data_IF_210122487882
#
_entry.id   IF_210122487882
#
_cell.length_a   1.000
_cell.length_b   1.000
_cell.length_c   1.000
_cell.angle_alpha   90.00
_cell.angle_beta   90.00
_cell.angle_gamma   90.00
#
_symmetry.space_group_name_H-M   'P 1'
#
loop_
_entity.id
_entity.type
_entity.pdbx_description
1 polymer ?
2 polymer ?
3 non-polymer ?
4 water ?
#
# COMPACT_ATOMS: atom_id res chain seq x y z
N UNK A 17 -0.50 -11.21 -10.08
CA UNK A 17 0.57 -11.80 -10.96
C UNK A 17 0.72 -10.99 -12.25
N UNK A 18 1.96 -10.84 -12.71
CA UNK A 18 2.22 -10.18 -14.00
C UNK A 18 3.67 -9.80 -14.20
N UNK A 19 3.91 -8.65 -14.86
CA UNK A 19 5.27 -8.29 -15.28
C UNK A 19 5.81 -6.87 -14.97
N UNK A 20 4.94 -5.88 -14.77
CA UNK A 20 5.41 -4.53 -14.40
C UNK A 20 5.04 -4.13 -12.97
N UNK A 21 5.85 -3.31 -12.33
CA UNK A 21 5.51 -2.68 -11.05
C UNK A 21 4.87 -1.31 -11.31
N UNK A 22 3.56 -1.22 -11.04
CA UNK A 22 2.80 0.00 -11.29
C UNK A 22 2.76 0.83 -9.99
N UNK A 23 3.03 2.13 -10.13
CA UNK A 23 2.90 3.06 -9.04
C UNK A 23 1.87 4.15 -9.42
N UNK A 24 0.84 4.27 -8.60
CA UNK A 24 -0.30 5.15 -8.84
C UNK A 24 -0.36 6.22 -7.76
N UNK A 25 -0.54 7.47 -8.21
CA UNK A 25 -0.71 8.60 -7.30
C UNK A 25 0.51 8.95 -6.47
N UNK A 26 0.24 9.46 -5.28
CA UNK A 26 1.27 9.82 -4.33
C UNK A 26 1.18 11.31 -3.99
N UNK A 27 2.22 11.79 -3.33
CA UNK A 27 2.26 13.15 -2.82
C UNK A 27 3.66 13.79 -2.98
N UNK A 28 3.67 15.00 -3.55
CA UNK A 28 4.84 15.87 -3.56
C UNK A 28 4.32 17.30 -3.72
N UNK A 29 4.24 18.03 -2.62
CA UNK A 29 3.67 19.41 -2.61
C UNK A 29 2.13 19.38 -2.67
N UNK A 30 1.60 18.50 -3.50
CA UNK A 30 0.17 18.21 -3.53
C UNK A 30 -0.01 16.78 -3.97
N UNK A 31 -1.21 16.26 -3.84
CA UNK A 31 -1.47 14.91 -4.33
C UNK A 31 -1.30 14.81 -5.85
N UNK A 32 -0.89 13.64 -6.33
CA UNK A 32 -0.49 13.40 -7.75
C UNK A 32 -1.40 12.46 -8.52
N UNK A 33 -1.46 12.64 -9.84
CA UNK A 33 -2.28 11.76 -10.70
C UNK A 33 -1.47 10.74 -11.49
N UNK A 34 -0.17 10.71 -11.25
CA UNK A 34 0.71 9.88 -12.09
C UNK A 34 0.37 8.39 -11.99
N UNK A 35 0.45 7.71 -13.13
CA UNK A 35 0.49 6.26 -13.15
C UNK A 35 1.70 5.90 -14.00
N UNK A 36 2.69 5.29 -13.34
CA UNK A 36 3.95 4.95 -14.00
C UNK A 36 4.23 3.49 -13.73
N UNK A 37 5.01 2.87 -14.62
CA UNK A 37 5.25 1.42 -14.51
C UNK A 37 6.71 1.08 -14.78
N UNK A 38 7.28 0.30 -13.86
CA UNK A 38 8.67 -0.05 -13.92
C UNK A 38 8.80 -1.50 -14.35
N UNK A 39 9.74 -1.74 -15.26
CA UNK A 39 10.02 -3.07 -15.80
C UNK A 39 11.35 -3.52 -15.20
N UNK A 40 11.29 -4.42 -14.20
CA UNK A 40 12.51 -4.94 -13.59
C UNK A 40 13.42 -5.63 -14.61
N UNK A 41 12.84 -6.21 -15.66
CA UNK A 41 13.62 -6.91 -16.70
C UNK A 41 14.56 -6.03 -17.52
N UNK A 42 14.18 -4.76 -17.75
CA UNK A 42 15.03 -3.90 -18.57
C UNK A 42 15.34 -2.53 -17.98
N UNK A 43 14.82 -2.25 -16.78
CA UNK A 43 15.08 -0.96 -16.11
C UNK A 43 14.25 0.24 -16.61
N UNK A 44 13.31 -0.03 -17.52
CA UNK A 44 12.56 1.05 -18.17
C UNK A 44 11.34 1.50 -17.35
N UNK A 45 10.99 2.78 -17.46
CA UNK A 45 9.79 3.32 -16.85
C UNK A 45 8.82 3.78 -17.94
N UNK A 46 7.53 3.44 -17.82
CA UNK A 46 6.51 3.98 -18.74
C UNK A 46 5.61 4.94 -18.00
N UNK A 47 5.23 6.03 -18.65
CA UNK A 47 4.12 6.84 -18.15
C UNK A 47 2.82 6.40 -18.78
N UNK A 48 1.86 6.09 -17.94
CA UNK A 48 0.55 5.67 -18.41
C UNK A 48 -0.49 6.78 -18.17
N UNK A 49 -1.76 6.47 -18.46
CA UNK A 49 -2.86 7.42 -18.31
C UNK A 49 -2.92 7.87 -16.86
N UNK A 50 -2.95 9.18 -16.64
CA UNK A 50 -3.17 9.72 -15.31
C UNK A 50 -4.45 9.21 -14.68
N UNK A 51 -4.43 9.08 -13.36
CA UNK A 51 -5.67 9.00 -12.59
C UNK A 51 -6.62 10.16 -12.94
N UNK A 52 -7.92 9.89 -12.95
CA UNK A 52 -8.95 10.92 -13.13
C UNK A 52 -8.93 11.98 -12.04
N UNK A 53 -8.64 11.57 -10.80
CA UNK A 53 -8.54 12.48 -9.67
C UNK A 53 -7.21 12.22 -8.95
N UNK A 54 -6.43 13.30 -8.64
CA UNK A 54 -5.17 13.10 -7.91
C UNK A 54 -5.45 12.47 -6.58
N UNK A 55 -4.53 11.64 -6.09
CA UNK A 55 -4.74 11.04 -4.77
C UNK A 55 -3.43 10.53 -4.19
N UNK A 56 -3.24 10.81 -2.90
CA UNK A 56 -2.13 10.22 -2.15
C UNK A 56 -2.74 9.35 -1.03
N UNK A 57 -1.95 8.49 -0.40
CA UNK A 57 -2.45 7.69 0.74
C UNK A 57 -3.47 6.64 0.31
N UNK A 58 -3.44 6.29 -0.98
CA UNK A 58 -4.32 5.29 -1.57
C UNK A 58 -3.62 3.93 -1.53
N UNK A 59 -4.33 2.86 -1.85
CA UNK A 59 -3.68 1.56 -2.07
C UNK A 59 -3.95 1.11 -3.48
N UNK A 60 -3.04 0.28 -4.01
CA UNK A 60 -3.28 -0.36 -5.31
C UNK A 60 -3.33 -1.88 -5.14
N UNK A 61 -4.13 -2.53 -5.96
CA UNK A 61 -4.14 -3.99 -5.98
C UNK A 61 -4.58 -4.47 -7.36
N UNK A 62 -4.27 -5.73 -7.68
CA UNK A 62 -4.63 -6.27 -8.99
C UNK A 62 -5.56 -7.47 -8.81
N UNK A 63 -6.67 -7.52 -9.55
CA UNK A 63 -7.51 -8.74 -9.63
C UNK A 63 -7.86 -8.96 -11.10
N UNK A 64 -7.60 -10.19 -11.57
CA UNK A 64 -7.97 -10.62 -12.92
C UNK A 64 -7.30 -9.74 -13.95
N UNK A 65 -6.03 -9.40 -13.70
CA UNK A 65 -5.26 -8.54 -14.61
C UNK A 65 -5.66 -7.05 -14.67
N UNK A 66 -6.61 -6.62 -13.84
CA UNK A 66 -6.99 -5.21 -13.79
C UNK A 66 -6.38 -4.57 -12.52
N UNK A 67 -5.92 -3.31 -12.64
CA UNK A 67 -5.34 -2.55 -11.55
C UNK A 67 -6.42 -1.67 -10.92
N UNK A 68 -6.58 -1.82 -9.61
CA UNK A 68 -7.52 -1.05 -8.82
C UNK A 68 -6.81 -0.05 -7.91
N UNK A 69 -7.27 1.21 -7.96
CA UNK A 69 -6.77 2.25 -7.11
C UNK A 69 -7.88 2.53 -6.08
N UNK A 70 -7.56 2.45 -4.79
CA UNK A 70 -8.59 2.42 -3.75
C UNK A 70 -8.40 3.53 -2.72
N UNK A 71 -9.42 4.33 -2.47
CA UNK A 71 -9.33 5.31 -1.37
C UNK A 71 -8.22 6.35 -1.58
N UNK A 72 -7.68 6.85 -0.47
CA UNK A 72 -6.75 7.98 -0.48
C UNK A 72 -7.39 9.33 -0.17
N UNK A 73 -6.72 10.41 -0.61
CA UNK A 73 -7.14 11.80 -0.36
C UNK A 73 -6.55 12.64 -1.46
N UNK A 74 -7.31 13.58 -1.98
CA UNK A 74 -6.71 14.58 -2.85
C UNK A 74 -6.35 15.81 -2.02
N UNK A 75 -5.06 15.93 -1.70
CA UNK A 75 -4.47 17.09 -1.01
C UNK A 75 -4.16 18.16 -2.06
N UNK A 76 -5.01 19.17 -2.20
CA UNK A 76 -4.80 20.16 -3.26
C UNK A 76 -5.04 21.60 -2.78
N UNK A 77 -4.55 22.60 -3.52
CA UNK A 77 -4.80 24.00 -3.05
C UNK A 77 -6.27 24.41 -3.14
N UNK A 78 -7.06 23.67 -3.92
CA UNK A 78 -8.49 23.94 -4.06
C UNK A 78 -9.35 23.12 -3.11
N UNK A 79 -8.73 22.53 -2.09
CA UNK A 79 -9.49 21.76 -1.11
C UNK A 79 -9.02 20.32 -0.99
N UNK A 80 -9.09 19.80 0.24
CA UNK A 80 -8.61 18.47 0.56
C UNK A 80 -9.79 17.53 0.70
N UNK A 81 -9.84 16.49 -0.12
CA UNK A 81 -10.99 15.64 -0.10
C UNK A 81 -10.56 14.19 0.11
N UNK A 82 -11.05 13.57 1.17
CA UNK A 82 -10.86 12.13 1.38
C UNK A 82 -11.66 11.38 0.34
N UNK A 83 -11.07 10.28 -0.17
CA UNK A 83 -11.65 9.52 -1.28
C UNK A 83 -12.31 8.23 -0.83
N UNK A 84 -13.52 8.03 -1.32
CA UNK A 84 -14.22 6.73 -1.24
C UNK A 84 -14.14 5.94 -2.56
N UNK A 85 -13.31 6.41 -3.48
CA UNK A 85 -13.35 5.92 -4.84
C UNK A 85 -12.63 4.59 -4.97
N UNK A 86 -13.17 3.81 -5.89
CA UNK A 86 -12.54 2.62 -6.42
C UNK A 86 -12.50 2.81 -7.94
N UNK A 87 -11.29 2.93 -8.50
CA UNK A 87 -11.12 3.10 -9.94
C UNK A 87 -10.31 1.97 -10.53
N UNK A 88 -10.64 1.58 -11.76
CA UNK A 88 -10.04 0.40 -12.40
C UNK A 88 -9.28 0.83 -13.65
N UNK A 89 -8.02 0.40 -13.75
CA UNK A 89 -7.15 0.67 -14.89
C UNK A 89 -6.98 -0.62 -15.70
N UNK A 90 -7.31 -0.53 -16.99
CA UNK A 90 -7.13 -1.68 -17.90
C UNK A 90 -5.87 -1.51 -18.73
N UNK A 91 -4.82 -2.32 -18.46
CA UNK A 91 -3.60 -2.25 -19.28
C UNK A 91 -3.83 -2.51 -20.79
N UNK A 92 -4.89 -3.22 -21.14
CA UNK A 92 -5.14 -3.53 -22.54
C UNK A 92 -5.59 -2.30 -23.30
N UNK A 93 -6.24 -1.35 -22.61
CA UNK A 93 -6.75 -0.12 -23.25
C UNK A 93 -6.03 1.12 -22.76
N UNK A 94 -5.23 1.00 -21.71
CA UNK A 94 -4.60 2.16 -21.11
C UNK A 94 -5.64 3.18 -20.69
N UNK A 95 -6.73 2.71 -20.09
CA UNK A 95 -7.79 3.59 -19.62
C UNK A 95 -8.27 3.27 -18.19
N UNK A 96 -8.54 4.33 -17.44
CA UNK A 96 -9.20 4.27 -16.13
C UNK A 96 -10.71 4.38 -16.26
N UNK A 97 -11.43 3.57 -15.49
CA UNK A 97 -12.88 3.63 -15.37
C UNK A 97 -13.26 3.61 -13.90
N UNK A 98 -14.25 4.42 -13.51
CA UNK A 98 -14.79 4.39 -12.14
C UNK A 98 -15.56 3.09 -11.85
N UNK A 99 -15.36 2.54 -10.65
CA UNK A 99 -16.16 1.42 -10.18
C UNK A 99 -17.01 1.92 -9.00
N UNK A 100 -17.84 1.05 -8.42
CA UNK A 100 -18.66 1.44 -7.29
C UNK A 100 -17.79 1.96 -6.14
N UNK A 101 -18.28 3.00 -5.50
CA UNK A 101 -17.54 3.64 -4.44
C UNK A 101 -17.77 2.89 -3.16
N UNK A 102 -16.80 3.00 -2.23
CA UNK A 102 -16.91 2.44 -0.88
C UNK A 102 -17.97 3.12 -0.06
N UNK A 103 -18.34 2.52 1.05
CA UNK A 103 -19.32 3.13 1.97
C UNK A 103 -18.89 4.48 2.54
N UNK A 104 -17.56 4.72 2.58
CA UNK A 104 -17.01 5.85 3.30
C UNK A 104 -15.66 6.24 2.71
N UNK A 105 -15.27 7.53 2.81
CA UNK A 105 -13.91 7.93 2.44
C UNK A 105 -12.87 7.27 3.35
N UNK A 106 -11.75 6.88 2.75
CA UNK A 106 -10.65 6.22 3.51
C UNK A 106 -9.31 6.64 2.97
N UNK A 107 -8.74 7.64 3.65
CA UNK A 107 -7.40 8.11 3.34
C UNK A 107 -6.46 7.24 4.20
N UNK A 108 -5.21 7.04 3.77
CA UNK A 108 -4.26 6.18 4.48
C UNK A 108 -4.90 4.80 4.74
N UNK A 109 -5.44 4.25 3.66
CA UNK A 109 -6.17 2.97 3.68
C UNK A 109 -5.15 1.82 3.59
N UNK A 110 -5.57 0.62 3.99
CA UNK A 110 -4.81 -0.61 3.64
C UNK A 110 -5.77 -1.51 2.87
N UNK A 111 -5.24 -2.27 1.91
CA UNK A 111 -6.09 -3.11 1.05
C UNK A 111 -5.42 -4.50 0.87
N UNK A 112 -6.23 -5.54 0.84
CA UNK A 112 -5.72 -6.88 0.48
C UNK A 112 -6.77 -7.55 -0.39
N UNK A 113 -6.37 -8.62 -1.07
CA UNK A 113 -7.28 -9.36 -1.93
C UNK A 113 -7.31 -10.80 -1.45
N UNK A 114 -8.51 -11.33 -1.18
CA UNK A 114 -8.65 -12.76 -0.91
C UNK A 114 -9.60 -13.37 -1.93
N UNK A 115 -9.12 -14.37 -2.66
CA UNK A 115 -10.00 -15.10 -3.56
C UNK A 115 -10.79 -14.17 -4.49
N UNK A 116 -10.10 -13.24 -5.13
CA UNK A 116 -10.71 -12.35 -6.10
C UNK A 116 -11.54 -11.22 -5.52
N UNK A 117 -11.56 -11.07 -4.19
CA UNK A 117 -12.35 -10.00 -3.57
C UNK A 117 -11.46 -9.00 -2.87
N UNK A 118 -11.73 -7.71 -3.06
CA UNK A 118 -10.88 -6.65 -2.52
C UNK A 118 -11.36 -6.22 -1.16
N UNK A 119 -10.48 -6.24 -0.15
CA UNK A 119 -10.83 -5.76 1.19
C UNK A 119 -10.22 -4.40 1.43
N UNK A 120 -11.07 -3.43 1.77
CA UNK A 120 -10.65 -2.07 2.13
C UNK A 120 -10.68 -1.95 3.64
N UNK A 121 -9.57 -1.52 4.23
CA UNK A 121 -9.40 -1.62 5.67
C UNK A 121 -9.04 -0.26 6.32
N UNK A 122 -9.85 0.16 7.28
CA UNK A 122 -9.50 1.32 8.10
C UNK A 122 -9.38 2.62 7.33
N UNK A 123 -8.40 3.43 7.73
CA UNK A 123 -8.15 4.68 7.06
C UNK A 123 -8.91 5.83 7.75
N UNK A 124 -8.67 7.05 7.32
CA UNK A 124 -9.31 8.23 7.98
C UNK A 124 -10.34 8.95 7.10
N UNK A 125 -11.25 9.68 7.75
CA UNK A 125 -12.16 10.59 7.07
C UNK A 125 -12.21 11.80 7.98
N UNK A 126 -11.56 12.88 7.56
CA UNK A 126 -11.45 14.07 8.42
C UNK A 126 -10.75 13.68 9.70
N UNK A 127 -11.34 13.97 10.86
CA UNK A 127 -10.65 13.61 12.12
C UNK A 127 -10.98 12.21 12.67
N UNK A 128 -11.81 11.46 11.95
CA UNK A 128 -12.30 10.13 12.34
C UNK A 128 -11.29 9.07 11.83
N UNK A 129 -11.04 8.04 12.66
CA UNK A 129 -10.15 6.95 12.32
C UNK A 129 -10.97 5.68 12.29
N UNK A 130 -11.08 5.08 11.12
CA UNK A 130 -11.97 3.90 10.92
C UNK A 130 -11.43 2.63 11.56
N UNK A 131 -12.32 1.88 12.22
CA UNK A 131 -12.11 0.44 12.42
C UNK A 131 -12.85 -0.35 11.35
N UNK A 132 -13.76 0.30 10.60
CA UNK A 132 -14.60 -0.45 9.62
C UNK A 132 -13.76 -1.08 8.49
N UNK A 133 -14.32 -2.14 7.90
CA UNK A 133 -13.71 -2.93 6.84
C UNK A 133 -14.83 -3.28 5.85
N UNK A 134 -14.54 -3.16 4.56
CA UNK A 134 -15.53 -3.55 3.55
C UNK A 134 -14.90 -4.34 2.38
N UNK A 135 -15.73 -5.13 1.69
CA UNK A 135 -15.28 -6.09 0.70
C UNK A 135 -15.99 -5.87 -0.64
N UNK A 136 -15.19 -5.76 -1.69
CA UNK A 136 -15.63 -5.56 -3.06
C UNK A 136 -15.70 -6.86 -3.85
N UNK A 137 -16.82 -7.02 -4.54
CA UNK A 137 -17.12 -8.15 -5.44
C UNK A 137 -17.09 -7.65 -6.90
N UNK A 138 -15.98 -7.88 -7.61
CA UNK A 138 -15.83 -7.30 -8.95
C UNK A 138 -16.91 -7.73 -9.94
N UNK A 139 -17.28 -9.01 -9.90
CA UNK A 139 -18.34 -9.54 -10.76
C UNK A 139 -19.66 -8.77 -10.59
N UNK A 140 -20.06 -8.48 -9.35
CA UNK A 140 -21.26 -7.65 -9.12
C UNK A 140 -21.00 -6.12 -9.08
N UNK A 141 -19.74 -5.68 -9.05
CA UNK A 141 -19.45 -4.25 -8.85
C UNK A 141 -20.19 -3.70 -7.61
N UNK A 142 -19.93 -4.33 -6.48
CA UNK A 142 -20.64 -4.03 -5.25
C UNK A 142 -19.73 -4.13 -4.03
N UNK A 143 -19.85 -3.17 -3.11
CA UNK A 143 -19.17 -3.19 -1.81
C UNK A 143 -20.12 -3.64 -0.68
N UNK A 144 -19.62 -4.44 0.27
CA UNK A 144 -20.38 -4.73 1.46
C UNK A 144 -19.52 -4.66 2.70
N UNK A 145 -20.07 -4.12 3.78
CA UNK A 145 -19.30 -4.03 5.02
C UNK A 145 -19.16 -5.39 5.70
N UNK A 146 -17.98 -5.65 6.26
CA UNK A 146 -17.77 -6.89 7.01
C UNK A 146 -17.51 -6.51 8.45
N UNK A 147 -17.11 -7.45 9.29
CA UNK A 147 -16.81 -7.10 10.68
C UNK A 147 -15.70 -6.06 10.79
N UNK A 148 -15.87 -5.08 11.70
CA UNK A 148 -14.81 -4.11 11.86
C UNK A 148 -13.63 -4.70 12.61
N UNK A 149 -12.44 -4.12 12.41
CA UNK A 149 -11.27 -4.49 13.20
C UNK A 149 -11.51 -4.23 14.68
N UNK A 150 -10.69 -4.87 15.50
CA UNK A 150 -10.72 -4.61 16.93
C UNK A 150 -10.19 -3.24 17.35
N UNK A 151 -9.47 -2.60 16.42
CA UNK A 151 -8.75 -1.36 16.68
C UNK A 151 -9.00 -0.39 15.51
N UNK A 152 -9.16 0.89 15.81
CA UNK A 152 -9.23 1.91 14.77
C UNK A 152 -7.81 2.05 14.18
N UNK A 153 -7.66 2.02 12.85
CA UNK A 153 -6.32 2.09 12.29
C UNK A 153 -6.26 2.88 11.00
N UNK A 154 -5.38 3.88 10.96
CA UNK A 154 -5.05 4.58 9.70
C UNK A 154 -3.57 4.39 9.46
N UNK A 155 -3.14 4.49 8.21
CA UNK A 155 -1.71 4.31 7.89
C UNK A 155 -1.35 2.87 8.18
N UNK A 156 -2.33 1.99 8.02
CA UNK A 156 -2.24 0.58 8.37
C UNK A 156 -1.67 -0.23 7.20
N UNK A 157 -0.78 -1.17 7.51
CA UNK A 157 -0.27 -2.07 6.48
C UNK A 157 -1.18 -3.31 6.42
N UNK A 158 -1.47 -3.77 5.22
CA UNK A 158 -2.35 -4.94 5.05
C UNK A 158 -1.68 -5.91 4.08
N UNK A 159 -1.73 -7.21 4.40
CA UNK A 159 -1.31 -8.23 3.44
C UNK A 159 -2.15 -9.49 3.68
N UNK A 160 -2.16 -10.36 2.68
CA UNK A 160 -2.94 -11.61 2.74
C UNK A 160 -1.96 -12.77 2.60
N UNK A 161 -2.11 -13.76 3.47
CA UNK A 161 -1.33 -15.00 3.40
C UNK A 161 -2.26 -16.13 3.80
N UNK A 162 -2.33 -17.14 2.94
CA UNK A 162 -3.11 -18.31 3.22
C UNK A 162 -4.59 -17.97 3.46
N UNK A 163 -5.13 -17.09 2.59
CA UNK A 163 -6.54 -16.65 2.66
C UNK A 163 -6.99 -16.09 4.03
N UNK A 164 -6.04 -15.49 4.75
CA UNK A 164 -6.30 -14.75 5.99
C UNK A 164 -5.76 -13.33 5.75
N UNK A 165 -6.53 -12.32 6.18
CA UNK A 165 -6.11 -10.89 5.98
C UNK A 165 -5.52 -10.32 7.24
N UNK A 166 -4.37 -9.64 7.15
CA UNK A 166 -3.68 -9.10 8.32
C UNK A 166 -3.68 -7.59 8.26
N UNK A 167 -3.97 -6.95 9.38
CA UNK A 167 -3.89 -5.48 9.54
C UNK A 167 -2.80 -5.20 10.57
N UNK A 168 -1.79 -4.48 10.13
CA UNK A 168 -0.55 -4.36 10.87
C UNK A 168 -0.22 -2.90 11.19
N UNK A 169 -0.07 -2.59 12.47
CA UNK A 169 0.29 -1.24 12.90
C UNK A 169 -0.72 -0.16 12.53
N UNK A 170 -0.18 1.03 12.24
CA UNK A 170 -1.02 2.18 11.96
C UNK A 170 -1.03 3.21 13.10
N UNK A 171 -2.08 4.03 13.10
CA UNK A 171 -2.28 5.16 14.00
C UNK A 171 -3.78 5.20 14.33
N UNK A 172 -4.10 5.26 15.63
CA UNK A 172 -5.49 5.24 16.06
C UNK A 172 -6.05 6.62 16.26
N UNK A 173 -5.22 7.64 16.08
CA UNK A 173 -5.58 9.03 16.33
C UNK A 173 -4.88 9.57 17.55
N UNK A 174 -4.45 8.67 18.44
CA UNK A 174 -3.74 9.02 19.66
C UNK A 174 -2.32 8.49 19.63
N UNK A 175 -2.17 7.17 19.39
CA UNK A 175 -0.85 6.53 19.38
C UNK A 175 -0.56 5.82 18.06
N UNK A 176 0.72 5.79 17.63
CA UNK A 176 1.14 4.82 16.60
C UNK A 176 1.11 3.43 17.24
N UNK A 177 0.88 2.41 16.44
CA UNK A 177 0.63 1.09 16.96
C UNK A 177 1.71 0.09 16.56
N UNK A 178 2.03 -0.83 17.46
CA UNK A 178 2.78 -2.05 17.08
C UNK A 178 1.85 -3.24 16.96
N UNK A 179 0.60 -3.04 17.36
CA UNK A 179 -0.34 -4.15 17.41
C UNK A 179 -0.67 -4.59 15.98
N UNK A 180 -1.17 -5.81 15.86
CA UNK A 180 -1.69 -6.29 14.59
C UNK A 180 -2.81 -7.29 14.85
N UNK A 181 -3.65 -7.49 13.84
CA UNK A 181 -4.75 -8.42 13.96
C UNK A 181 -5.03 -9.16 12.63
N UNK A 182 -5.80 -10.24 12.71
CA UNK A 182 -5.96 -11.14 11.58
C UNK A 182 -7.46 -11.49 11.44
N UNK A 183 -7.93 -11.47 10.20
CA UNK A 183 -9.30 -11.69 9.85
C UNK A 183 -9.51 -13.08 9.19
N UNK A 184 -10.50 -13.82 9.73
CA UNK A 184 -10.90 -15.16 9.22
C UNK A 184 -12.22 -14.99 8.49
N UNK A 185 -12.19 -15.00 7.15
CA UNK A 185 -13.42 -14.68 6.38
C UNK A 185 -14.58 -15.62 6.70
N UNK A 186 -14.30 -16.91 6.90
CA UNK A 186 -15.39 -17.87 7.19
C UNK A 186 -16.09 -17.60 8.52
N UNK A 187 -15.39 -16.97 9.45
CA UNK A 187 -16.03 -16.56 10.70
C UNK A 187 -16.40 -15.07 10.79
N UNK A 188 -16.06 -14.32 9.77
CA UNK A 188 -16.24 -12.86 9.77
C UNK A 188 -15.77 -12.30 11.10
N UNK A 189 -14.50 -12.53 11.42
CA UNK A 189 -14.04 -12.29 12.78
C UNK A 189 -12.58 -11.89 12.79
N UNK A 190 -12.22 -10.87 13.58
CA UNK A 190 -10.81 -10.45 13.73
C UNK A 190 -10.25 -11.00 15.02
N UNK A 191 -8.97 -11.36 14.98
CA UNK A 191 -8.24 -11.77 16.19
C UNK A 191 -6.89 -11.07 16.25
N UNK A 192 -6.51 -10.65 17.47
CA UNK A 192 -5.19 -10.11 17.71
C UNK A 192 -4.11 -11.16 17.38
N UNK A 193 -2.99 -10.71 16.84
CA UNK A 193 -1.79 -11.54 16.75
C UNK A 193 -0.66 -10.87 17.56
N UNK A 194 0.48 -11.57 17.67
CA UNK A 194 1.66 -10.98 18.30
C UNK A 194 1.93 -9.56 17.75
N UNK A 195 2.14 -8.57 18.65
CA UNK A 195 2.51 -7.25 18.15
C UNK A 195 3.93 -7.24 17.59
N UNK A 196 4.20 -6.27 16.72
CA UNK A 196 5.54 -6.08 16.19
C UNK A 196 6.45 -5.60 17.34
N UNK A 197 7.74 -5.69 17.10
CA UNK A 197 8.72 -5.17 18.03
C UNK A 197 8.79 -3.65 18.00
N UNK A 198 8.33 -3.01 16.92
CA UNK A 198 8.45 -1.56 16.76
C UNK A 198 7.10 -1.00 16.37
N UNK A 199 6.77 0.14 16.95
CA UNK A 199 5.57 0.90 16.54
C UNK A 199 5.76 1.44 15.13
N UNK A 200 4.79 1.22 14.23
CA UNK A 200 4.94 1.72 12.87
C UNK A 200 3.62 2.11 12.30
N UNK A 201 3.54 3.39 11.95
CA UNK A 201 2.49 3.92 11.10
C UNK A 201 3.08 4.13 9.69
N UNK A 202 2.32 3.85 8.63
CA UNK A 202 2.83 4.10 7.27
C UNK A 202 4.00 3.23 6.85
N UNK A 203 4.04 2.02 7.39
CA UNK A 203 5.05 1.06 6.95
C UNK A 203 4.60 0.48 5.58
N UNK A 204 5.53 -0.14 4.86
CA UNK A 204 5.15 -0.99 3.73
C UNK A 204 4.94 -2.40 4.25
N UNK A 205 3.74 -2.97 4.03
CA UNK A 205 3.51 -4.33 4.54
C UNK A 205 3.21 -5.26 3.36
N UNK A 206 3.90 -6.40 3.29
CA UNK A 206 3.64 -7.30 2.15
C UNK A 206 4.06 -8.72 2.52
N UNK A 207 3.78 -9.68 1.66
CA UNK A 207 4.02 -11.10 2.02
C UNK A 207 5.04 -11.69 1.11
N UNK A 208 5.99 -12.42 1.70
CA UNK A 208 6.99 -13.12 0.91
C UNK A 208 7.13 -14.51 1.49
N UNK A 209 6.81 -15.52 0.70
CA UNK A 209 6.83 -16.88 1.17
C UNK A 209 5.90 -17.05 2.37
N UNK A 210 6.39 -17.48 3.52
CA UNK A 210 5.50 -17.70 4.69
C UNK A 210 5.43 -16.52 5.67
N UNK A 211 5.95 -15.37 5.25
CA UNK A 211 6.26 -14.30 6.18
C UNK A 211 5.61 -12.98 5.74
N UNK A 212 5.00 -12.27 6.69
CA UNK A 212 4.49 -10.90 6.50
C UNK A 212 5.61 -9.92 6.89
N UNK A 213 6.03 -9.09 5.96
CA UNK A 213 7.12 -8.15 6.21
C UNK A 213 6.49 -6.81 6.55
N UNK A 214 7.08 -6.07 7.50
CA UNK A 214 6.67 -4.69 7.74
C UNK A 214 7.96 -3.87 7.66
N UNK A 215 8.08 -3.02 6.63
CA UNK A 215 9.32 -2.27 6.32
C UNK A 215 9.10 -0.80 6.63
N UNK A 216 10.03 -0.17 7.35
CA UNK A 216 9.97 1.28 7.51
C UNK A 216 8.74 1.73 8.29
N UNK A 217 8.25 2.92 7.97
CA UNK A 217 7.16 3.53 8.71
C UNK A 217 7.68 4.63 9.64
N UNK A 218 6.81 5.10 10.52
CA UNK A 218 7.12 6.19 11.44
C UNK A 218 6.70 5.76 12.84
N UNK A 219 7.57 5.94 13.85
CA UNK A 219 7.26 5.45 15.20
C UNK A 219 6.73 6.54 16.13
N UNK A 220 6.42 7.69 15.55
CA UNK A 220 6.05 8.86 16.32
C UNK A 220 7.20 9.80 16.60
N UNK A 221 8.43 9.37 16.34
CA UNK A 221 9.63 10.22 16.54
C UNK A 221 10.48 10.29 15.28
N UNK A 222 10.67 9.15 14.64
CA UNK A 222 11.58 9.04 13.52
C UNK A 222 10.97 8.19 12.40
N UNK A 223 11.28 8.53 11.15
CA UNK A 223 11.09 7.57 10.03
C UNK A 223 12.05 6.41 10.21
N UNK A 224 11.61 5.21 9.85
CA UNK A 224 12.35 3.96 10.16
C UNK A 224 12.99 3.31 8.93
N UNK A 225 14.18 2.74 9.11
CA UNK A 225 14.76 1.86 8.08
C UNK A 225 14.64 0.39 8.46
N UNK A 226 14.27 0.11 9.71
CA UNK A 226 14.16 -1.28 10.17
C UNK A 226 13.01 -2.01 9.49
N UNK A 227 13.15 -3.33 9.43
CA UNK A 227 12.25 -4.22 8.70
C UNK A 227 12.12 -5.47 9.54
N UNK A 228 10.88 -5.86 9.85
CA UNK A 228 10.68 -7.08 10.61
C UNK A 228 9.62 -7.91 9.91
N UNK A 229 9.66 -9.20 10.19
CA UNK A 229 8.77 -10.15 9.54
C UNK A 229 8.16 -11.12 10.52
N UNK A 230 6.89 -11.41 10.27
CA UNK A 230 6.10 -12.27 11.10
C UNK A 230 6.01 -13.64 10.43
N UNK A 231 6.45 -14.65 11.14
CA UNK A 231 6.32 -16.04 10.69
C UNK A 231 4.98 -16.53 11.23
N UNK A 232 4.00 -16.77 10.34
CA UNK A 232 2.66 -17.18 10.80
C UNK A 232 2.67 -18.49 11.61
N UNK A 233 3.59 -19.38 11.31
CA UNK A 233 3.65 -20.65 12.05
C UNK A 233 4.18 -20.48 13.47
N UNK A 234 5.21 -19.65 13.64
CA UNK A 234 5.82 -19.47 14.98
C UNK A 234 5.23 -18.31 15.76
N UNK A 235 4.47 -17.47 15.07
CA UNK A 235 3.85 -16.31 15.71
C UNK A 235 4.87 -15.34 16.30
N UNK A 236 6.04 -15.23 15.69
CA UNK A 236 6.97 -14.27 16.19
C UNK A 236 7.37 -13.30 15.09
N UNK A 237 7.82 -12.11 15.50
CA UNK A 237 8.38 -11.08 14.63
C UNK A 237 9.91 -11.03 14.80
N UNK A 238 10.65 -11.07 13.71
CA UNK A 238 12.09 -11.05 13.72
C UNK A 238 12.57 -9.93 12.80
N UNK A 239 13.56 -9.15 13.25
CA UNK A 239 14.16 -8.15 12.35
C UNK A 239 15.02 -8.80 11.30
N UNK A 240 15.00 -8.28 10.07
CA UNK A 240 15.91 -8.73 9.01
C UNK A 240 16.82 -7.53 8.74
N UNK A 241 17.59 -7.56 7.67
CA UNK A 241 18.47 -6.42 7.31
C UNK A 241 17.63 -5.11 7.12
N UNK A 242 18.12 -3.97 7.66
CA UNK A 242 17.35 -2.73 7.42
C UNK A 242 17.51 -2.22 5.99
N UNK A 243 16.56 -1.39 5.54
CA UNK A 243 16.69 -0.74 4.23
C UNK A 243 17.82 0.27 4.27
N UNK A 244 18.32 0.62 3.09
CA UNK A 244 19.35 1.64 2.98
C UNK A 244 18.80 3.04 3.38
N UNK A 245 17.54 3.32 3.05
CA UNK A 245 16.92 4.60 3.48
C UNK A 245 15.83 4.38 4.51
N UNK A 246 15.84 5.21 5.57
CA UNK A 246 14.68 5.39 6.43
C UNK A 246 13.56 5.92 5.55
N UNK A 247 12.34 5.42 5.72
CA UNK A 247 11.21 5.88 4.90
C UNK A 247 9.87 5.56 5.55
N UNK A 248 8.95 6.52 5.52
CA UNK A 248 7.55 6.24 5.89
C UNK A 248 6.68 6.59 4.68
N UNK A 249 5.47 6.05 4.66
CA UNK A 249 4.56 6.21 3.52
C UNK A 249 5.23 5.77 2.21
N UNK A 250 5.90 4.63 2.29
CA UNK A 250 6.52 4.00 1.12
C UNK A 250 5.48 3.12 0.40
N UNK A 251 5.74 2.84 -0.88
CA UNK A 251 4.96 1.87 -1.63
C UNK A 251 5.70 0.56 -1.52
N UNK A 252 4.97 -0.56 -1.58
CA UNK A 252 5.65 -1.87 -1.45
C UNK A 252 4.97 -2.88 -2.36
N UNK A 253 5.76 -3.75 -2.99
CA UNK A 253 5.18 -4.93 -3.65
C UNK A 253 6.17 -6.08 -3.67
N UNK A 254 5.73 -7.25 -4.15
CA UNK A 254 6.61 -8.40 -4.32
C UNK A 254 6.62 -8.80 -5.80
N UNK A 255 7.80 -9.17 -6.30
CA UNK A 255 7.90 -9.58 -7.67
C UNK A 255 9.07 -10.56 -7.80
N UNK A 256 8.72 -11.74 -8.29
CA UNK A 256 9.65 -12.82 -8.50
C UNK A 256 10.53 -13.09 -7.28
N UNK A 257 9.88 -13.24 -6.13
CA UNK A 257 10.58 -13.63 -4.90
C UNK A 257 11.39 -12.54 -4.22
N UNK A 258 11.18 -11.29 -4.62
CA UNK A 258 11.88 -10.15 -4.00
C UNK A 258 10.87 -9.08 -3.62
N UNK A 259 11.21 -8.35 -2.56
CA UNK A 259 10.40 -7.20 -2.15
C UNK A 259 10.98 -5.95 -2.79
N UNK A 260 10.10 -5.09 -3.28
CA UNK A 260 10.48 -3.78 -3.78
C UNK A 260 9.77 -2.70 -2.94
N UNK A 261 10.55 -1.71 -2.48
CA UNK A 261 9.98 -0.54 -1.78
C UNK A 261 10.20 0.69 -2.65
N UNK A 262 9.18 1.54 -2.73
CA UNK A 262 9.24 2.64 -3.65
C UNK A 262 8.93 3.95 -2.90
N UNK A 263 9.86 4.89 -2.99
CA UNK A 263 9.61 6.26 -2.52
C UNK A 263 9.36 6.36 -1.03
N UNK A 264 8.57 7.35 -0.60
CA UNK A 264 8.39 7.58 0.80
C UNK A 264 9.03 8.91 1.20
N UNK A 265 9.02 9.18 2.49
CA UNK A 265 9.57 10.40 3.05
C UNK A 265 10.57 9.97 4.12
N UNK A 266 11.75 10.60 4.15
CA UNK A 266 12.75 10.20 5.13
C UNK A 266 12.94 11.23 6.25
N UNK A 267 12.05 12.20 6.34
CA UNK A 267 12.13 13.21 7.35
C UNK A 267 12.91 14.41 6.86
N UNK A 268 13.39 14.33 5.63
CA UNK A 268 14.16 15.42 5.00
C UNK A 268 13.70 15.65 3.56
N UNK A 269 13.63 14.57 2.79
CA UNK A 269 13.37 14.62 1.36
C UNK A 269 12.27 13.60 0.98
N UNK A 270 11.52 13.90 -0.08
CA UNK A 270 10.64 12.91 -0.74
C UNK A 270 11.45 12.07 -1.66
N UNK A 271 11.52 10.79 -1.34
CA UNK A 271 12.47 9.90 -1.96
C UNK A 271 12.08 9.47 -3.37
N UNK A 272 13.07 9.37 -4.25
CA UNK A 272 12.83 8.70 -5.53
C UNK A 272 13.38 7.27 -5.55
N UNK A 273 14.07 6.90 -4.48
CA UNK A 273 14.77 5.62 -4.38
C UNK A 273 13.79 4.44 -4.43
N UNK A 274 14.12 3.44 -5.26
CA UNK A 274 13.49 2.10 -5.23
C UNK A 274 14.52 1.06 -4.78
N UNK A 275 14.28 0.35 -3.67
CA UNK A 275 15.22 -0.69 -3.17
C UNK A 275 14.57 -2.09 -3.31
N UNK A 276 15.40 -3.12 -3.50
CA UNK A 276 14.99 -4.51 -3.70
C UNK A 276 15.56 -5.29 -2.53
N UNK A 277 14.76 -6.14 -1.90
CA UNK A 277 15.22 -7.02 -0.84
C UNK A 277 15.27 -8.45 -1.37
N UNK A 278 16.43 -9.08 -1.24
CA UNK A 278 16.62 -10.50 -1.54
C UNK A 278 16.63 -11.32 -0.26
N UNK A 279 15.61 -12.17 -0.05
CA UNK A 279 15.55 -12.96 1.19
C UNK A 279 16.65 -14.05 1.29
N UNK A 280 17.10 -14.54 0.14
CA UNK A 280 18.20 -15.52 0.05
C UNK A 280 19.49 -14.97 0.66
N UNK A 281 19.78 -13.71 0.38
CA UNK A 281 21.00 -13.07 0.87
C UNK A 281 20.77 -12.13 2.05
N UNK A 282 19.50 -11.90 2.39
CA UNK A 282 19.15 -10.90 3.42
C UNK A 282 19.87 -9.56 3.17
N UNK A 283 19.76 -9.04 1.94
CA UNK A 283 20.35 -7.77 1.54
C UNK A 283 19.34 -6.88 0.78
N UNK A 284 19.48 -5.56 0.99
CA UNK A 284 18.72 -4.54 0.28
C UNK A 284 19.66 -3.88 -0.69
N UNK A 285 19.20 -3.67 -1.93
CA UNK A 285 20.00 -3.01 -2.96
C UNK A 285 19.17 -1.93 -3.63
N UNK A 286 19.78 -0.82 -4.02
CA UNK A 286 19.11 0.21 -4.86
C UNK A 286 18.99 -0.35 -6.24
N UNK A 287 17.79 -0.35 -6.80
CA UNK A 287 17.64 -0.91 -8.14
C UNK A 287 17.30 0.13 -9.20
N UNK A 288 16.58 1.17 -8.82
CA UNK A 288 16.21 2.18 -9.79
C UNK A 288 15.72 3.40 -9.03
N UNK A 289 15.36 4.44 -9.77
CA UNK A 289 14.80 5.61 -9.16
C UNK A 289 13.53 5.88 -9.94
N UNK A 290 12.52 6.34 -9.22
CA UNK A 290 11.32 6.89 -9.79
C UNK A 290 11.71 8.17 -10.54
N UNK A 291 10.86 8.56 -11.47
CA UNK A 291 11.09 9.73 -12.30
C UNK A 291 11.05 11.03 -11.46
N UNK A 292 10.41 10.97 -10.27
CA UNK A 292 10.43 12.06 -9.28
C UNK A 292 10.09 11.53 -7.86
N UNK A 293 10.63 12.20 -6.84
CA UNK A 293 10.41 11.83 -5.44
C UNK A 293 8.94 12.01 -5.04
N UNK A 294 8.41 11.09 -4.23
CA UNK A 294 7.01 11.16 -3.79
C UNK A 294 6.76 10.12 -2.70
N UNK A 295 5.72 10.37 -1.91
CA UNK A 295 5.30 9.47 -0.84
C UNK A 295 3.82 9.08 -1.05
N UNK A 296 3.38 8.07 -0.33
CA UNK A 296 1.97 7.72 -0.27
C UNK A 296 1.39 7.20 -1.58
N UNK A 297 2.22 6.49 -2.35
CA UNK A 297 1.76 5.86 -3.58
C UNK A 297 1.01 4.53 -3.32
N UNK A 298 0.19 4.14 -4.28
CA UNK A 298 -0.37 2.78 -4.35
C UNK A 298 0.44 1.99 -5.38
N UNK A 299 0.78 0.73 -5.06
CA UNK A 299 1.69 -0.10 -5.90
C UNK A 299 1.09 -1.49 -6.10
N UNK A 300 1.19 -2.01 -7.32
CA UNK A 300 0.78 -3.40 -7.57
C UNK A 300 1.46 -3.92 -8.84
N UNK A 301 1.38 -5.23 -9.05
CA UNK A 301 2.05 -5.85 -10.20
C UNK A 301 1.01 -6.47 -11.12
N UNK A 302 1.15 -6.22 -12.44
CA UNK A 302 0.34 -6.93 -13.44
C UNK A 302 1.01 -6.87 -14.84
N UNK A 303 0.36 -7.49 -15.83
CA UNK A 303 0.84 -7.51 -17.25
C UNK A 303 1.10 -6.09 -17.81
N UNK A 304 2.09 -5.98 -18.69
CA UNK A 304 2.39 -4.75 -19.44
C UNK A 304 1.18 -4.25 -20.25
N UNK A 305 1.07 -2.92 -20.44
CA UNK A 305 0.02 -2.37 -21.31
C UNK A 305 0.42 -2.44 -22.80
N UNK A 306 -0.22 -1.62 -23.65
CA UNK A 306 0.02 -1.61 -25.12
C UNK A 306 0.43 -0.26 -25.76
N UNK A 307 -0.08 0.86 -25.24
CA UNK A 307 0.14 2.19 -25.88
C UNK A 307 0.53 3.38 -24.96
N UNK A 308 1.45 3.14 -24.03
CA UNK A 308 1.98 4.19 -23.14
C UNK A 308 2.94 5.18 -23.81
N UNK A 309 3.63 5.98 -22.99
CA UNK A 309 4.84 6.72 -23.42
C UNK A 309 6.03 6.32 -22.55
N UNK A 310 7.16 5.94 -23.18
CA UNK A 310 8.35 5.62 -22.39
C UNK A 310 8.96 6.91 -21.79
N UNK A 311 9.33 6.83 -20.52
CA UNK A 311 9.95 7.93 -19.81
C UNK A 311 11.41 7.94 -20.20
N UNK A 312 11.89 9.11 -20.62
CA UNK A 312 13.29 9.31 -20.99
C UNK A 312 14.18 9.46 -19.74
N UNK B 3 -0.44 12.55 6.57
CA UNK B 3 0.02 13.42 7.70
C UNK B 3 1.54 13.50 7.71
N UNK B 4 2.14 13.51 8.90
CA UNK B 4 3.61 13.58 8.96
C UNK B 4 4.36 12.35 8.43
N UNK B 5 3.73 11.17 8.27
CA UNK B 5 4.50 10.13 7.55
C UNK B 5 4.57 10.30 6.09
N UNK B 6 3.59 10.99 5.53
CA UNK B 6 3.66 11.37 4.15
C UNK B 6 4.58 12.57 3.95
N UNK B 7 4.90 13.28 5.04
CA UNK B 7 5.61 14.58 4.96
C UNK B 7 4.69 15.69 4.52
N UNK B 8 3.41 15.51 4.79
CA UNK B 8 2.43 16.48 4.48
C UNK B 8 2.50 17.56 5.56
#
# INVERSE_FOLDING_TARGET
>A
MTLHKPTQAVPCRAPKVGRLIYTAGGYFRQSLSYLEAYNPSNGSWLRLADLQVPRSGLAGCVVGGLLYAVGGRNNSPDGNTDSSALDCYNPMTNQWSPCASMSVPRNRIGVGVIDGHIYAVGGSHGCIHHSSVERYEPERDEWHLVAPMLTRRIGVGVAVLNRLLYAVGGFDGTNRLNSAECYYPERNEWRMITPMNTIRSGAGVCVLHNCIYAAGGYDGQDQLNSVERYDVETETWTFVAPMRHHRSALGITVHQGKIYVLGGYDGHTFLDSVECYDPDSDTWSEVTRMTSGRSGVGVAVTMEPCRKQIDQQNCTCY
>B
ILWRQDIDLGVSREV
#
